data_IF_377750139473
#
_entry.id   IF_377750139473
#
_cell.length_a   1.000
_cell.length_b   1.000
_cell.length_c   1.000
_cell.angle_alpha   90.00
_cell.angle_beta   90.00
_cell.angle_gamma   90.00
#
_symmetry.space_group_name_H-M   'P 1'
#
loop_
_entity.id
_entity.type
_entity.pdbx_description
1 polymer ?
#
# COMPACT_ATOMS: atom_id res chain seq x y z
N UNK A 1 -37.35 -22.21 4.43
CA UNK A 1 -36.41 -21.29 5.36
C UNK A 1 -34.88 -22.44 5.78
N UNK A 2 -34.93 -23.22 6.38
CA UNK A 2 -33.90 -23.75 7.29
C UNK A 2 -32.27 -23.89 6.10
N UNK A 3 -32.75 -24.30 5.04
CA UNK A 3 -31.81 -24.50 3.86
C UNK A 3 -31.01 -23.51 3.25
N UNK A 4 -31.61 -22.57 3.14
CA UNK A 4 -30.79 -20.94 2.86
C UNK A 4 -30.03 -20.28 4.34
N UNK A 5 -29.96 -20.78 5.08
CA UNK A 5 -29.37 -20.18 6.44
C UNK A 5 -28.35 -20.85 6.03
N UNK A 6 -27.65 -22.39 5.63
CA UNK A 6 -27.29 -23.32 5.63
C UNK A 6 -26.44 -23.26 4.32
N UNK A 7 -27.01 -22.86 2.95
CA UNK A 7 -26.09 -22.37 1.73
C UNK A 7 -25.46 -20.87 1.96
N UNK A 8 -25.82 -20.10 2.78
CA UNK A 8 -25.40 -18.68 3.24
C UNK A 8 -23.89 -18.69 4.22
N UNK A 9 -23.89 -20.33 4.92
CA UNK A 9 -22.83 -20.44 5.55
C UNK A 9 -21.82 -21.49 4.63
N UNK A 10 -22.18 -22.10 3.86
CA UNK A 10 -21.21 -22.69 2.89
C UNK A 10 -20.87 -21.74 2.21
N UNK A 11 -20.86 -20.54 1.75
CA UNK A 11 -20.18 -19.33 1.28
C UNK A 11 -19.37 -18.93 1.27
N UNK A 12 -19.10 -19.08 3.11
CA UNK A 12 -17.99 -18.82 3.61
C UNK A 12 -16.66 -19.25 4.08
N UNK A 13 -16.64 -20.15 3.36
CA UNK A 13 -15.43 -21.20 3.72
C UNK A 13 -14.01 -20.51 3.38
N UNK A 14 -13.85 -18.71 3.96
CA UNK A 14 -12.27 -18.39 3.65
C UNK A 14 -11.26 -19.48 3.82
N UNK A 15 -10.22 -19.64 3.46
CA UNK A 15 -8.78 -20.10 3.67
C UNK A 15 -8.47 -19.33 4.35
N UNK A 16 -8.07 -18.42 5.26
CA UNK A 16 -7.02 -18.25 6.30
C UNK A 16 -5.70 -18.34 6.08
N UNK A 17 -4.95 -17.20 5.12
CA UNK A 17 -3.52 -18.15 4.60
C UNK A 17 -2.86 -16.75 5.77
N UNK A 18 -1.84 -17.01 6.47
CA UNK A 18 -0.92 -16.13 7.27
C UNK A 18 -0.41 -15.72 6.19
N UNK A 19 -0.29 -14.11 5.93
CA UNK A 19 -0.04 -13.84 5.46
C UNK A 19 1.72 -12.70 5.70
N UNK A 20 2.60 -13.26 5.47
CA UNK A 20 3.96 -12.87 5.28
C UNK A 20 4.38 -11.72 4.76
N UNK A 21 4.86 -10.88 5.39
CA UNK A 21 5.38 -9.41 4.22
C UNK A 21 3.63 -8.68 4.51
N UNK A 22 2.82 -8.60 5.32
CA UNK A 22 1.65 -7.77 5.32
C UNK A 22 2.05 -6.52 5.13
N UNK A 23 3.13 -6.10 5.69
CA UNK A 23 3.56 -4.23 5.57
C UNK A 23 3.83 -3.70 4.11
N UNK A 24 3.49 -4.40 3.15
CA UNK A 24 3.23 -4.29 1.48
C UNK A 24 2.16 -3.79 1.52
N UNK A 25 1.26 -4.62 2.46
CA UNK A 25 -0.15 -4.12 2.19
C UNK A 25 -0.80 -2.82 2.95
N UNK A 26 -0.24 -2.75 3.96
CA UNK A 26 -0.60 -1.62 4.70
C UNK A 26 -0.54 -0.15 4.53
N UNK A 27 -1.78 0.53 4.62
CA UNK A 27 -1.86 1.79 4.15
C UNK A 27 -1.35 2.62 5.64
N UNK A 28 -0.81 3.88 4.78
CA UNK A 28 -0.05 5.00 5.53
C UNK A 28 -0.46 6.37 5.41
N UNK A 29 -1.81 6.51 4.49
CA UNK A 29 -2.41 7.84 4.57
C UNK A 29 -3.46 7.76 5.01
N UNK A 30 -3.37 8.90 6.18
CA UNK A 30 -4.28 9.38 6.73
C UNK A 30 -5.65 9.25 5.92
N UNK A 31 -6.17 10.15 5.04
CA UNK A 31 -7.13 10.38 3.97
C UNK A 31 -7.33 9.06 3.37
N UNK A 32 -6.09 7.66 3.27
CA UNK A 32 -6.82 6.63 2.38
C UNK A 32 -7.54 5.50 3.92
N UNK A 33 -6.98 5.58 5.57
CA UNK A 33 -7.74 5.10 5.59
C UNK A 33 -8.74 5.71 6.82
N UNK A 34 -9.13 6.40 6.24
CA UNK A 34 -10.40 7.77 6.61
C UNK A 34 -11.64 7.21 6.24
N UNK A 35 -10.81 6.71 4.78
CA UNK A 35 -12.29 6.24 3.42
C UNK A 35 -11.70 4.58 3.76
N UNK A 36 -11.56 3.75 4.63
CA UNK A 36 -11.51 2.78 4.89
C UNK A 36 -10.57 1.91 4.36
N UNK A 37 -9.17 2.46 3.86
CA UNK A 37 -8.46 2.11 3.10
C UNK A 37 -8.44 1.42 1.22
N UNK A 38 -6.90 1.27 1.06
CA UNK A 38 -7.20 0.87 -0.45
C UNK A 38 -7.87 1.07 -1.49
N UNK A 39 -7.66 2.87 -0.75
CA UNK A 39 -8.26 3.64 -2.09
C UNK A 39 -7.16 3.47 -3.22
N UNK A 40 -7.85 3.28 -4.43
CA UNK A 40 -6.60 3.68 -5.40
C UNK A 40 -7.08 4.75 -6.82
N UNK A 41 -8.52 5.48 -6.60
CA UNK A 41 -8.58 6.06 -7.47
C UNK A 41 -8.81 7.96 -6.72
N UNK A 42 -7.77 8.45 -6.19
CA UNK A 42 -7.53 9.43 -4.90
C UNK A 42 -6.78 9.90 -5.77
N UNK A 43 -6.44 11.04 -6.67
CA UNK A 43 -5.50 11.89 -7.59
C UNK A 43 -4.76 13.38 -6.21
N UNK A 44 -5.45 13.72 -5.41
CA UNK A 44 -4.89 14.83 -4.69
C UNK A 44 -4.14 14.66 -3.21
N UNK A 45 -4.20 12.62 -3.11
CA UNK A 45 -2.97 12.62 -2.05
C UNK A 45 -1.83 12.23 -2.64
N UNK A 46 -0.82 12.80 -2.42
CA UNK A 46 0.82 12.02 -2.86
C UNK A 46 0.90 10.98 -1.91
N UNK A 47 0.49 10.86 -1.01
CA UNK A 47 0.81 9.66 0.14
C UNK A 47 0.28 8.30 -0.50
N UNK A 48 -0.51 8.43 -1.74
CA UNK A 48 -1.27 7.04 -2.21
C UNK A 48 -0.45 6.67 -3.88
N UNK A 49 0.38 7.74 -3.88
CA UNK A 49 1.35 7.40 -5.21
C UNK A 49 2.87 6.12 -5.31
N UNK A 50 2.80 5.70 -3.78
CA UNK A 50 3.47 4.87 -3.91
C UNK A 50 2.97 3.59 -4.56
N UNK A 51 1.78 3.07 -4.43
CA UNK A 51 0.64 1.73 -4.62
C UNK A 51 0.14 1.95 -5.76
N UNK A 52 -0.49 3.80 -6.33
CA UNK A 52 -0.95 3.93 -7.22
C UNK A 52 -0.05 4.50 -7.97
N UNK A 53 0.72 5.45 -8.95
CA UNK A 53 1.47 5.61 -9.00
C UNK A 53 1.84 6.61 -10.53
N UNK A 54 0.87 5.68 -11.57
CA UNK A 54 -0.20 6.86 -12.38
C UNK A 54 -1.42 7.51 -11.44
N UNK A 55 -1.49 8.26 -10.53
CA UNK A 55 -2.20 8.98 -9.91
C UNK A 55 -1.22 10.31 -9.75
N UNK A 56 -0.01 10.41 -10.07
CA UNK A 56 1.23 11.35 -9.80
C UNK A 56 0.09 12.36 -10.83
N UNK A 57 0.53 13.63 -10.41
CA UNK A 57 0.03 14.88 -11.79
C UNK A 57 0.88 16.13 -11.33
N UNK A 58 0.37 16.91 -12.41
CA UNK A 58 1.12 17.96 -12.10
C UNK A 58 0.82 18.83 -11.23
N UNK A 59 -0.81 19.02 -10.40
CA UNK A 59 -0.91 19.95 -8.83
C UNK A 59 0.34 19.37 -7.76
N UNK A 60 1.02 18.31 -8.00
CA UNK A 60 2.11 17.42 -7.21
C UNK A 60 3.16 17.73 -7.20
N UNK A 61 3.65 18.56 -8.25
CA UNK A 61 4.97 18.56 -8.37
C UNK A 61 5.86 19.48 -6.88
N UNK A 62 6.98 19.51 -6.40
CA UNK A 62 7.32 20.01 -5.92
C UNK A 62 6.55 19.92 -4.10
N UNK A 63 5.82 18.57 -4.18
CA UNK A 63 5.16 18.16 -3.19
C UNK A 63 5.75 17.14 -2.37
N UNK A 64 5.18 17.56 -0.51
CA UNK A 64 6.12 16.74 0.23
C UNK A 64 4.75 16.15 0.78
N UNK A 65 4.70 15.24 1.37
CA UNK A 65 3.68 14.54 2.59
C UNK A 65 4.65 13.48 3.73
N UNK A 66 4.28 14.09 4.75
CA UNK A 66 4.36 13.49 5.70
C UNK A 66 3.25 12.79 6.56
N UNK A 67 3.01 11.53 6.26
CA UNK A 67 2.29 11.04 7.79
C UNK A 67 2.69 9.99 8.53
N UNK A 68 2.08 10.39 9.69
CA UNK A 68 2.02 9.40 11.50
C UNK A 68 0.82 8.97 11.97
N UNK A 69 1.23 8.06 12.35
CA UNK A 69 -0.12 7.14 12.76
C UNK A 69 0.64 5.98 13.98
N UNK A 70 -0.05 7.00 14.54
CA UNK A 70 -0.29 6.00 16.55
C UNK A 70 -0.93 4.79 16.44
N UNK A 71 -0.91 3.55 16.43
CA UNK A 71 -2.41 2.55 16.32
C UNK A 71 -2.30 2.33 17.33
N UNK A 72 -1.37 2.15 18.40
CA UNK A 72 -1.60 1.31 19.53
C UNK A 72 0.02 1.31 20.57
N UNK A 73 -0.20 1.93 21.81
CA UNK A 73 1.20 1.96 22.44
C UNK A 73 2.19 2.34 22.15
N UNK A 74 3.10 1.64 21.63
CA UNK A 74 4.40 1.75 21.13
C UNK A 74 4.59 1.49 19.59
N UNK A 75 3.53 0.87 19.12
CA UNK A 75 3.54 1.10 17.70
C UNK A 75 2.88 1.82 16.85
N UNK A 76 3.78 2.63 16.14
CA UNK A 76 3.60 4.18 15.43
C UNK A 76 4.28 3.37 14.10
N UNK A 77 3.84 4.26 13.07
CA UNK A 77 3.78 4.32 11.08
C UNK A 77 4.21 5.33 10.83
N UNK A 78 5.13 5.77 10.37
CA UNK A 78 5.51 6.79 9.99
C UNK A 78 5.57 6.88 7.90
N UNK A 79 5.56 7.59 7.06
CA UNK A 79 5.50 8.22 5.68
C UNK A 79 6.05 9.32 5.50
N UNK A 80 7.14 9.07 4.52
CA UNK A 80 7.62 10.68 4.00
C UNK A 80 7.43 10.24 2.15
N UNK A 81 7.14 11.11 1.38
CA UNK A 81 6.87 11.57 0.26
C UNK A 81 7.10 12.40 -0.18
N UNK A 82 7.72 12.58 -1.44
CA UNK A 82 8.17 13.61 -2.17
C UNK A 82 8.00 13.52 -3.60
N UNK A 83 7.38 14.25 -4.67
CA UNK A 83 6.24 14.59 -5.79
C UNK A 83 7.60 15.37 -6.64
N UNK A 84 8.08 15.33 -7.69
CA UNK A 84 8.19 16.22 -8.94
C UNK A 84 8.40 15.90 -10.28
N UNK A 85 8.71 16.39 -10.85
CA UNK A 85 8.98 16.31 -12.56
C UNK A 85 10.34 15.42 -13.09
N UNK A 86 10.41 14.94 -13.96
CA UNK A 86 11.33 14.81 -14.85
C UNK A 86 10.76 15.25 -15.95
N UNK A 87 11.34 16.36 -17.00
CA UNK A 87 10.81 16.86 -18.05
C UNK A 87 10.93 16.18 -18.93
N UNK A 88 11.89 15.14 -19.36
CA UNK A 88 11.70 14.06 -20.74
C UNK A 88 11.09 12.76 -20.01
N UNK A 89 10.43 12.58 -18.58
CA UNK A 89 10.27 10.90 -18.43
C UNK A 89 8.84 10.89 -17.58
N UNK A 90 8.79 12.06 -17.03
CA UNK A 90 7.47 12.25 -16.85
C UNK A 90 7.04 12.49 -15.32
N UNK A 91 6.17 12.16 -14.29
CA UNK A 91 6.22 12.67 -12.93
C UNK A 91 6.84 11.29 -12.08
N UNK A 92 7.77 11.50 -11.04
CA UNK A 92 8.46 11.02 -10.18
C UNK A 92 7.71 10.72 -8.87
N UNK A 93 8.19 9.83 -7.56
CA UNK A 93 7.98 9.96 -6.69
C UNK A 93 9.21 9.66 -5.81
N UNK A 94 9.65 9.93 -4.82
CA UNK A 94 10.47 8.78 -3.52
C UNK A 94 9.98 8.93 -2.42
N UNK A 95 10.07 7.81 -1.45
CA UNK A 95 9.61 8.27 -0.06
C UNK A 95 9.97 6.85 0.53
N UNK A 96 9.82 7.00 2.02
CA UNK A 96 10.21 5.83 2.47
C UNK A 96 9.07 5.57 3.65
N UNK A 97 9.02 4.45 4.30
CA UNK A 97 8.02 4.04 5.16
C UNK A 97 8.69 3.21 6.32
N UNK A 98 8.08 3.56 7.15
CA UNK A 98 8.35 2.86 8.44
C UNK A 98 7.35 2.64 9.62
N UNK A 99 7.20 1.14 10.14
CA UNK A 99 6.27 0.62 11.07
C UNK A 99 7.17 0.64 12.33
N UNK A 100 7.20 1.07 13.45
CA UNK A 100 8.08 0.99 14.93
C UNK A 100 6.84 0.06 15.50
N UNK A 101 7.31 -1.17 15.98
CA UNK A 101 6.41 -2.11 16.67
C UNK A 101 7.04 -2.16 17.84
N UNK A 102 7.57 -0.88 18.24
CA UNK A 102 7.96 -0.85 20.10
C UNK A 102 8.79 -1.45 20.70
N UNK A 103 9.03 -1.39 21.83
CA UNK A 103 10.02 -2.58 22.56
C UNK A 103 9.60 -3.80 23.43
N UNK A 104 10.19 -4.75 22.99
CA UNK A 104 9.75 -5.93 23.84
C UNK A 104 10.25 -6.51 24.46
N UNK A 105 10.07 -7.00 25.60
CA UNK A 105 10.95 -7.78 26.50
C UNK A 105 11.23 -9.04 26.88
N UNK A 106 12.41 -9.54 26.27
CA UNK A 106 12.74 -10.52 26.69
C UNK A 106 12.49 -11.47 27.60
N UNK A 107 12.67 -12.35 27.50
CA UNK A 107 12.39 -13.74 28.39
C UNK A 107 12.93 -15.29 28.27
N UNK A 108 13.87 -16.42 28.84
CA UNK A 108 14.41 -17.36 28.26
C UNK A 108 13.64 -18.59 28.72
N UNK A 109 13.81 -19.54 28.64
CA UNK A 109 12.52 -20.56 28.35
C UNK A 109 12.10 -20.90 30.06
N UNK A 110 13.27 -20.69 30.64
CA UNK A 110 13.09 -20.69 32.42
C UNK A 110 11.82 -19.47 32.96
N UNK A 111 11.72 -18.23 31.88
CA UNK A 111 10.61 -16.89 32.36
C UNK A 111 11.25 -15.84 32.87
N UNK A 112 13.14 -16.10 32.97
CA UNK A 112 13.39 -14.97 33.55
C UNK A 112 13.71 -14.20 32.54
N UNK A 113 13.54 -13.01 32.65
CA UNK A 113 13.85 -11.52 31.64
C UNK A 113 14.96 -11.57 31.27
N UNK A 114 15.10 -11.33 29.83
CA UNK A 114 16.10 -11.21 29.03
C UNK A 114 16.29 -9.88 28.78
N UNK A 115 17.26 -9.48 27.70
CA UNK A 115 17.34 -8.38 27.31
C UNK A 115 16.55 -7.67 26.58
N UNK A 116 15.77 -6.45 26.45
CA UNK A 116 14.93 -5.79 25.64
C UNK A 116 15.15 -5.91 24.05
N UNK A 117 14.18 -6.13 22.82
CA UNK A 117 14.74 -6.27 21.91
C UNK A 117 13.30 -5.40 21.10
N UNK A 118 13.58 -4.84 19.71
CA UNK A 118 13.34 -4.14 18.98
C UNK A 118 12.74 -4.97 17.46
N UNK A 119 11.48 -4.62 17.06
CA UNK A 119 11.03 -4.87 16.31
C UNK A 119 10.15 -3.47 14.93
N UNK A 120 10.87 -3.61 13.74
CA UNK A 120 10.71 -2.49 12.91
C UNK A 120 10.74 -3.17 11.30
N UNK A 121 9.60 -2.31 10.40
CA UNK A 121 9.89 -3.01 8.89
C UNK A 121 9.98 -1.24 8.63
N UNK A 122 11.27 -1.34 7.53
CA UNK A 122 11.54 -0.20 6.84
C UNK A 122 11.27 -0.62 5.29
N UNK A 123 11.03 0.19 4.74
CA UNK A 123 10.44 0.43 3.43
C UNK A 123 10.92 1.91 2.66
N UNK A 124 11.50 1.43 1.63
CA UNK A 124 12.48 2.41 0.49
C UNK A 124 11.50 2.13 -0.71
N UNK A 125 10.59 3.38 -1.31
CA UNK A 125 10.54 3.42 -2.97
C UNK A 125 10.67 4.59 -3.79
N UNK A 126 10.70 4.03 -4.74
CA UNK A 126 10.47 4.98 -5.98
C UNK A 126 9.90 4.60 -6.98
N UNK A 127 8.90 5.81 -7.57
CA UNK A 127 7.95 5.51 -8.93
C UNK A 127 8.38 6.64 -10.26
N UNK A 128 7.59 5.73 -10.96
CA UNK A 128 7.55 6.99 -12.12
C UNK A 128 6.03 7.05 -12.39
N UNK A 129 5.48 7.83 -13.18
CA UNK A 129 4.33 8.10 -14.20
C UNK A 129 4.80 8.69 -15.47
N UNK A 130 3.78 8.43 -16.40
CA UNK A 130 3.72 8.92 -17.51
C UNK A 130 2.39 9.00 -18.23
N UNK A 131 1.82 9.71 -18.79
CA UNK A 131 0.81 9.82 -19.90
C UNK A 131 1.42 9.54 -20.98
N UNK A 132 0.86 8.03 -21.55
CA UNK A 132 0.67 7.46 -22.27
C UNK A 132 -0.11 7.84 -23.77
N UNK A 133 -1.20 7.97 -23.49
CA UNK A 133 -2.13 8.43 -24.25
C UNK A 133 -3.22 9.67 -23.47
N UNK A 134 -3.85 10.80 -24.24
CA UNK A 134 -5.10 11.57 -23.66
C UNK A 134 -5.49 10.87 -22.75
N UNK A 135 -5.23 11.80 -21.30
CA UNK A 135 -6.04 11.08 -19.99
C UNK A 135 -5.99 9.89 -19.41
N UNK A 136 -4.76 9.16 -19.92
CA UNK A 136 -4.35 7.97 -19.17
C UNK A 136 -2.96 7.86 -19.17
N UNK A 137 -2.25 7.34 -17.89
CA UNK A 137 -1.16 7.72 -16.97
C UNK A 137 -0.89 6.44 -17.24
N UNK A 138 0.25 5.34 -16.78
CA UNK A 138 1.16 4.77 -16.53
C UNK A 138 1.52 4.94 -15.83
N UNK A 139 1.78 4.82 -14.47
CA UNK A 139 2.54 4.43 -13.18
C UNK A 139 3.59 3.11 -13.47
N UNK A 140 4.58 2.70 -12.76
CA UNK A 140 6.00 2.06 -12.22
C UNK A 140 6.22 2.56 -10.79
N UNK A 141 6.15 1.72 -9.90
CA UNK A 141 6.82 1.56 -8.85
C UNK A 141 7.50 0.42 -8.53
N UNK A 142 8.97 1.25 -7.63
CA UNK A 142 10.01 -0.20 -7.14
C UNK A 142 9.93 0.08 -5.57
N UNK A 143 10.29 -1.35 -4.89
CA UNK A 143 9.49 -1.09 -3.40
C UNK A 143 10.47 -1.80 -2.96
N UNK A 144 11.43 -1.56 -1.93
CA UNK A 144 13.02 -1.96 -1.11
C UNK A 144 12.15 -2.64 0.55
N UNK A 145 11.85 -3.62 0.99
CA UNK A 145 11.77 -3.77 2.23
C UNK A 145 12.51 -4.44 2.93
N UNK A 146 12.92 -3.58 4.03
CA UNK A 146 13.84 -4.55 4.79
C UNK A 146 12.95 -4.48 6.57
N UNK A 147 12.95 -5.95 6.88
CA UNK A 147 12.56 -5.94 8.18
C UNK A 147 13.48 -6.29 9.45
N UNK A 148 13.32 -6.02 10.18
CA UNK A 148 14.67 -6.59 11.51
C UNK A 148 13.34 -6.60 12.67
N UNK A 149 13.94 -8.01 13.21
CA UNK A 149 13.10 -8.18 14.31
C UNK A 149 13.94 -8.93 15.28
N UNK A 150 14.46 -8.69 16.48
CA UNK A 150 15.25 -8.58 17.34
C UNK A 150 16.64 -8.80 16.36
N UNK A 151 17.05 -10.31 16.50
CA UNK A 151 18.39 -10.79 15.61
C UNK A 151 18.25 -11.24 14.46
N UNK A 152 16.72 -11.67 13.68
CA UNK A 152 16.56 -11.94 12.90
C UNK A 152 15.99 -10.42 11.77
N UNK A 153 16.62 -10.37 10.77
CA UNK A 153 16.66 -9.86 9.36
C UNK A 153 15.89 -10.11 8.20
N UNK A 154 15.10 -9.80 7.41
CA UNK A 154 14.72 -10.23 5.76
C UNK A 154 14.45 -9.10 4.95
N UNK A 155 14.84 -9.51 3.95
CA UNK A 155 14.73 -8.34 2.82
C UNK A 155 13.84 -8.81 1.84
N UNK A 156 13.08 -8.04 1.11
CA UNK A 156 12.28 -8.21 0.18
C UNK A 156 12.40 -6.98 -0.66
N UNK A 157 12.13 -7.25 -2.22
CA UNK A 157 11.68 -6.52 -3.17
C UNK A 157 10.54 -6.70 -4.30
N UNK A 158 9.57 -5.76 -4.38
CA UNK A 158 8.84 -5.45 -4.96
C UNK A 158 8.57 -4.44 -6.00
N UNK A 159 7.42 -4.48 -7.03
CA UNK A 159 6.94 -3.74 -7.94
C UNK A 159 5.94 -3.56 -7.89
N UNK A 160 5.36 -2.34 -8.47
CA UNK A 160 3.52 -1.79 -8.42
C UNK A 160 3.30 -1.12 -10.22
N UNK A 161 2.62 -1.87 -10.95
CA UNK A 161 1.65 -1.15 -11.87
C UNK A 161 0.42 -0.66 -11.68
N UNK A 162 0.65 0.55 -12.58
CA UNK A 162 -0.44 1.13 -12.48
C UNK A 162 -1.08 1.55 -13.31
N UNK A 163 -2.13 2.26 -13.87
CA UNK A 163 -3.10 2.51 -15.29
C UNK A 163 -4.26 3.61 -14.21
N UNK A 164 -3.98 4.75 -14.61
CA UNK A 164 -5.05 5.60 -14.99
C UNK A 164 -5.86 6.49 -15.42
N UNK A 165 -7.60 6.55 -15.67
CA UNK A 165 -7.87 7.58 -16.96
C UNK A 165 -8.54 8.35 -15.78
N UNK A 166 -8.39 9.45 -16.56
CA UNK A 166 -8.87 10.70 -16.04
C UNK A 166 -9.93 11.67 -17.05
N UNK A 167 -11.04 11.35 -16.73
CA UNK A 167 -11.95 12.18 -17.50
C UNK A 167 -12.87 13.40 -16.71
N UNK A 168 -11.97 14.84 -17.14
CA UNK A 168 -11.89 16.57 -16.09
C UNK A 168 -13.19 16.23 -16.50
N UNK A 169 -13.72 16.21 -17.89
CA UNK A 169 -15.40 16.84 -18.08
C UNK A 169 -16.51 16.05 -16.94
N UNK A 170 -16.36 15.00 -16.98
CA UNK A 170 -17.33 13.96 -16.35
C UNK A 170 -16.56 14.25 -14.69
N UNK A 171 -15.62 14.61 -14.04
CA UNK A 171 -15.19 14.48 -12.72
C UNK A 171 -14.91 12.92 -12.36
N UNK A 172 -14.37 11.96 -13.06
CA UNK A 172 -14.50 10.44 -13.27
C UNK A 172 -12.68 9.86 -13.21
N UNK A 173 -12.64 9.16 -12.39
CA UNK A 173 -11.51 8.80 -12.22
C UNK A 173 -11.64 7.19 -12.42
N UNK A 174 -10.88 6.54 -12.69
CA UNK A 174 -10.88 4.86 -12.83
C UNK A 174 -9.26 5.10 -12.86
N UNK A 175 -9.21 3.47 -11.91
CA UNK A 175 -7.92 2.86 -11.73
C UNK A 175 -7.48 1.73 -11.57
N UNK A 176 -6.41 0.84 -12.10
CA UNK A 176 -6.17 -0.59 -11.78
C UNK A 176 -5.03 -0.19 -11.65
N UNK A 177 -4.51 -1.28 -10.92
CA UNK A 177 -3.01 -1.25 -10.32
C UNK A 177 -3.29 -2.98 -10.19
N UNK A 178 -2.11 -3.60 -10.21
CA UNK A 178 -1.31 -4.74 -9.93
C UNK A 178 0.08 -4.55 -9.05
N UNK A 179 -0.01 -4.80 -7.53
CA UNK A 179 0.60 -4.19 -6.79
C UNK A 179 1.37 -5.80 -6.14
N UNK A 180 2.74 -5.24 -5.64
CA UNK A 180 3.75 -6.05 -4.82
C UNK A 180 3.90 -7.55 -5.72
N UNK A 181 4.12 -7.05 -7.08
CA UNK A 181 5.11 -8.13 -7.38
C UNK A 181 6.40 -8.60 -7.65
N UNK A 182 7.01 -9.14 -6.46
CA UNK A 182 8.25 -9.51 -5.86
C UNK A 182 8.86 -10.52 -5.58
N UNK A 183 9.67 -10.57 -5.05
CA UNK A 183 10.45 -11.73 -4.12
C UNK A 183 11.24 -11.49 -3.19
N UNK A 184 11.28 -12.38 -2.00
CA UNK A 184 11.83 -12.37 -1.04
C UNK A 184 13.46 -12.24 -1.40
N UNK A 185 14.52 -11.61 -0.77
CA UNK A 185 15.54 -11.47 -1.05
C UNK A 185 16.52 -12.89 -0.01
N UNK A 186 16.18 -12.17 1.34
CA UNK A 186 16.92 -13.00 2.53
C UNK A 186 15.54 -13.21 3.37
N UNK A 187 15.42 -14.07 4.01
CA UNK A 187 14.24 -14.72 4.77
C UNK A 187 14.41 -14.50 6.15
N UNK A 188 13.90 -14.60 7.26
CA UNK A 188 14.25 -15.00 8.62
C UNK A 188 14.57 -16.42 8.87
N UNK A 189 14.20 -17.38 8.10
CA UNK A 189 13.93 -18.32 7.61
C UNK A 189 15.01 -18.99 6.60
N UNK A 190 15.25 -20.28 6.30
CA UNK A 190 16.02 -20.62 4.75
C UNK A 190 14.33 -20.78 3.89
N UNK A 191 12.84 -20.58 4.28
CA UNK A 191 12.03 -20.94 3.91
C UNK A 191 11.80 -19.38 3.02
N UNK A 192 11.55 -19.68 2.10
CA UNK A 192 11.37 -18.18 1.06
C UNK A 192 9.69 -17.88 1.14
N UNK A 193 9.23 -17.00 1.48
CA UNK A 193 7.90 -16.13 1.70
C UNK A 193 7.18 -15.38 0.55
N UNK A 194 6.33 -16.01 0.28
CA UNK A 194 5.92 -15.19 -1.00
C UNK A 194 5.04 -13.89 -0.58
N UNK A 195 5.58 -12.72 -1.27
CA UNK A 195 4.92 -11.66 -0.78
C UNK A 195 3.54 -11.49 -1.77
N UNK A 196 2.75 -10.58 -1.00
CA UNK A 196 1.03 -11.06 -1.19
C UNK A 196 0.50 -9.86 -3.23
N UNK A 197 0.58 -10.58 -3.59
CA UNK A 197 0.31 -9.98 -4.91
C UNK A 197 -1.00 -9.60 -4.71
N UNK A 198 -1.40 -8.30 -4.86
CA UNK A 198 -2.99 -7.72 -5.45
C UNK A 198 -3.04 -6.77 -6.55
N UNK A 199 -4.58 -7.55 -7.06
CA UNK A 199 -4.80 -6.49 -7.90
C UNK A 199 -5.99 -5.92 -7.86
N UNK A 200 -6.12 -4.61 -7.97
CA UNK A 200 -7.11 -3.74 -7.54
C UNK A 200 -7.71 -2.79 -8.59
N UNK A 201 -8.85 -2.75 -8.58
CA UNK A 201 -9.65 -1.67 -9.66
C UNK A 201 -10.21 -0.71 -8.64
N UNK A 202 -10.16 0.65 -8.81
CA UNK A 202 -10.81 1.55 -8.56
C UNK A 202 -11.35 2.84 -9.19
N UNK A 203 -12.70 3.43 -8.68
CA UNK A 203 -13.16 4.54 -9.40
C UNK A 203 -13.71 5.80 -8.26
N UNK A 204 -13.39 6.92 -8.86
CA UNK A 204 -14.14 7.60 -8.04
C UNK A 204 -14.70 8.89 -9.15
N UNK A 205 -15.81 9.28 -8.28
CA UNK A 205 -16.73 10.68 -9.09
C UNK A 205 -16.86 11.59 -8.17
N UNK A 206 -16.88 12.93 -8.91
CA UNK A 206 -16.69 14.51 -7.89
C UNK A 206 -18.67 14.61 -8.67
N UNK A 207 -19.36 15.13 -7.62
CA UNK A 207 -20.49 15.66 -8.16
C UNK A 207 -20.32 16.75 -8.69
N UNK A 208 -21.22 17.05 -9.72
CA UNK A 208 -20.99 18.81 -10.59
C UNK A 208 -21.32 19.65 -9.36
N UNK A 209 -22.69 19.53 -8.92
CA UNK A 209 -23.28 20.36 -8.11
C UNK A 209 -23.62 20.34 -6.48
N UNK A 210 -22.96 19.25 -5.20
CA UNK A 210 -22.83 18.87 -4.21
C UNK A 210 -21.16 18.48 -3.94
N UNK A 211 -20.91 18.94 -3.11
CA UNK A 211 -19.57 18.57 -2.52
C UNK A 211 -19.05 17.24 -1.98
N UNK A 212 -19.55 16.47 -2.79
CA UNK A 212 -19.44 14.82 -2.31
C UNK A 212 -18.41 14.40 -3.49
N UNK A 213 -17.84 13.24 -3.19
CA UNK A 213 -16.59 12.73 -3.75
C UNK A 213 -16.68 11.24 -3.59
N UNK A 214 -17.59 10.02 -4.29
CA UNK A 214 -17.35 8.70 -4.08
C UNK A 214 -16.40 7.87 -4.64
N UNK A 215 -15.88 6.98 -3.68
CA UNK A 215 -14.94 6.32 -4.40
C UNK A 215 -15.23 4.93 -4.15
N UNK A 216 -14.78 4.12 -5.20
CA UNK A 216 -15.71 2.49 -5.06
C UNK A 216 -13.89 1.80 -5.60
N UNK A 217 -13.77 0.52 -4.63
CA UNK A 217 -12.82 0.26 -4.63
C UNK A 217 -12.76 -1.25 -4.83
N UNK A 218 -12.25 -2.09 -5.11
CA UNK A 218 -12.18 -3.73 -5.48
C UNK A 218 -11.20 -4.05 -5.16
N UNK A 219 -10.51 -4.86 -4.35
CA UNK A 219 -9.27 -5.59 -4.10
C UNK A 219 -9.37 -6.82 -3.89
N UNK A 220 -8.08 -7.44 -4.19
CA UNK A 220 -7.66 -8.83 -4.38
C UNK A 220 -8.21 -9.78 -5.75
N UNK A 221 -8.61 -8.88 -6.69
CA UNK A 221 -9.63 -9.83 -7.62
C UNK A 221 -8.57 -10.64 -8.58
N UNK A 222 -7.00 -11.25 -8.31
CA UNK A 222 -6.88 -12.11 -8.34
C UNK A 222 -7.56 -13.71 -7.63
N UNK A 223 -8.18 -13.15 -6.77
CA UNK A 223 -8.73 -14.64 -5.58
C UNK A 223 -10.14 -15.00 -6.35
N UNK A 224 -10.14 -14.29 -7.03
CA UNK A 224 -11.84 -14.84 -7.81
C UNK A 224 -11.51 -15.72 -8.98
#
# INVERSE_FOLDING_TARGET
MRFLHILIILIFNYNSYSQEFSFFNTDFSATSLSLGGNVIAKSDDISLTYKTTSLLNQSQINHIAFDYLSLSNEINLFSFVYANELKKFGMYNIGVKNLNYGNFQGYDANGFQTNEFHANDLMFFTGISKMIIKDLTLGLNLELLNSNYESFSAMAIASNTSLTYVNKKRKLIFSFSLNNLGRQINGFTDIKEKIPTSLKFGMSKSLNHLPFTYYISLHDLQRF
#
